data_IF_386374999587
#
_entry.id   IF_386374999587
#
_cell.length_a   1.000
_cell.length_b   1.000
_cell.length_c   1.000
_cell.angle_alpha   90.00
_cell.angle_beta   90.00
_cell.angle_gamma   90.00
#
_symmetry.space_group_name_H-M   'P 1'
#
loop_
_entity.id
_entity.type
_entity.pdbx_description
1 polymer ?
#
# COMPACT_ATOMS: atom_id res chain seq x y z
N UNK A 1 21.99 7.65 -14.59
CA UNK A 1 23.09 6.95 -14.05
C UNK A 1 22.64 5.16 -13.72
N UNK A 2 21.55 5.50 -12.70
CA UNK A 2 20.83 3.99 -12.18
C UNK A 2 20.36 3.57 -13.15
N UNK A 3 19.69 3.88 -14.20
CA UNK A 3 19.57 3.16 -15.86
C UNK A 3 20.05 2.24 -15.98
N UNK A 4 21.41 2.65 -16.54
CA UNK A 4 22.84 1.80 -17.16
C UNK A 4 23.14 0.33 -16.26
N UNK A 5 23.52 1.43 -14.93
CA UNK A 5 23.79 0.13 -13.62
C UNK A 5 23.02 -0.89 -13.56
N UNK A 6 21.40 -0.78 -13.30
CA UNK A 6 20.59 -1.96 -13.56
C UNK A 6 20.43 -2.81 -14.60
N UNK A 7 20.91 -1.73 -16.29
CA UNK A 7 21.15 -2.82 -17.32
C UNK A 7 22.24 -4.04 -17.22
N UNK A 8 23.53 -3.17 -16.59
CA UNK A 8 24.62 -4.27 -16.87
C UNK A 8 24.48 -5.07 -15.24
N UNK A 9 24.00 -4.69 -14.21
CA UNK A 9 23.57 -5.75 -13.24
C UNK A 9 22.21 -6.88 -13.89
N UNK A 10 21.68 -6.77 -14.67
CA UNK A 10 20.73 -7.67 -14.86
C UNK A 10 21.18 -8.76 -16.51
N UNK A 11 22.49 -7.80 -17.18
CA UNK A 11 23.16 -8.88 -17.92
C UNK A 11 24.01 -9.55 -17.33
N UNK A 12 24.60 -9.24 -16.18
CA UNK A 12 25.41 -10.00 -15.00
C UNK A 12 24.59 -11.37 -14.98
N UNK A 13 23.80 -10.81 -13.96
CA UNK A 13 22.59 -11.80 -13.95
C UNK A 13 22.37 -12.81 -14.47
N UNK A 14 21.96 -12.57 -15.98
CA UNK A 14 21.64 -13.18 -17.10
C UNK A 14 22.54 -13.89 -17.53
N UNK A 15 23.88 -13.19 -17.76
CA UNK A 15 24.84 -14.55 -18.36
C UNK A 15 25.50 -15.55 -16.92
N UNK A 16 25.24 -15.20 -15.65
CA UNK A 16 25.48 -16.45 -14.90
C UNK A 16 24.27 -17.30 -14.67
N UNK A 17 23.20 -16.42 -14.57
CA UNK A 17 22.15 -17.70 -15.04
C UNK A 17 21.90 -18.87 -16.18
N UNK A 18 22.30 -18.36 -17.00
CA UNK A 18 23.09 -18.71 -18.69
C UNK A 18 23.82 -19.97 -18.26
N UNK A 19 25.05 -19.84 -17.91
CA UNK A 19 26.21 -20.29 -17.23
C UNK A 19 25.98 -21.64 -16.53
N UNK A 20 25.03 -21.22 -15.50
CA UNK A 20 24.43 -22.21 -14.40
C UNK A 20 23.84 -23.01 -15.83
N UNK A 21 22.44 -22.67 -16.20
CA UNK A 21 21.38 -23.67 -16.98
C UNK A 21 22.49 -24.10 -18.13
N UNK A 22 23.56 -23.85 -18.63
CA UNK A 22 24.25 -24.44 -19.81
C UNK A 22 25.07 -26.20 -19.03
N UNK A 23 25.66 -25.17 -17.66
CA UNK A 23 26.56 -26.02 -17.26
C UNK A 23 25.94 -27.48 -16.43
N UNK A 24 24.50 -26.98 -16.04
CA UNK A 24 23.87 -27.59 -15.29
C UNK A 24 22.40 -28.52 -16.41
N UNK A 25 22.58 -28.42 -17.60
CA UNK A 25 21.17 -28.98 -18.67
C UNK A 25 21.29 -30.71 -18.38
N UNK A 26 21.99 -31.61 -17.89
CA UNK A 26 22.02 -32.33 -17.33
C UNK A 26 21.20 -33.19 -16.78
N UNK A 27 20.44 -34.38 -16.88
CA UNK A 27 19.26 -34.63 -16.11
C UNK A 27 19.72 -35.21 -14.56
N UNK A 28 18.90 -35.11 -13.97
CA UNK A 28 19.05 -35.75 -12.73
C UNK A 28 18.20 -36.25 -11.75
N UNK A 29 18.43 -37.39 -10.94
CA UNK A 29 17.17 -38.08 -10.30
C UNK A 29 16.72 -37.13 -9.43
N UNK A 30 15.37 -36.90 -9.52
CA UNK A 30 14.50 -35.71 -8.28
C UNK A 30 13.54 -37.11 -7.73
N UNK A 31 14.28 -37.08 -6.35
CA UNK A 31 13.30 -37.96 -5.43
C UNK A 31 12.48 -37.11 -4.16
N UNK A 32 11.47 -37.46 -4.63
CA UNK A 32 10.64 -36.85 -3.43
C UNK A 32 9.86 -37.50 -2.84
N UNK A 33 9.66 -37.78 -1.17
CA UNK A 33 9.31 -38.48 -0.54
C UNK A 33 7.83 -39.09 -0.50
N UNK A 34 7.51 -39.58 -1.23
CA UNK A 34 6.01 -40.43 -2.05
C UNK A 34 5.91 -40.26 -2.66
N UNK A 35 7.10 -39.79 -3.88
CA UNK A 35 6.62 -39.66 -5.30
C UNK A 35 7.48 -40.76 -6.40
N UNK A 36 6.90 -41.31 -7.10
CA UNK A 36 7.98 -41.65 -7.77
C UNK A 36 9.21 -41.24 -8.02
N UNK A 37 10.12 -41.39 -8.20
CA UNK A 37 11.90 -40.79 -8.85
C UNK A 37 11.67 -40.65 -10.25
N UNK A 38 11.73 -38.89 -10.82
CA UNK A 38 11.90 -38.78 -11.69
C UNK A 38 13.06 -37.94 -12.32
N UNK A 39 13.50 -38.18 -13.39
CA UNK A 39 14.75 -38.11 -14.20
C UNK A 39 14.54 -37.00 -15.42
N UNK A 40 14.97 -35.61 -14.53
CA UNK A 40 14.51 -34.15 -15.52
C UNK A 40 15.58 -33.18 -15.50
N UNK A 41 15.84 -32.36 -16.67
CA UNK A 41 16.94 -31.17 -16.31
C UNK A 41 16.76 -30.70 -14.97
N UNK A 42 17.96 -30.20 -14.31
CA UNK A 42 17.89 -29.89 -13.08
C UNK A 42 17.08 -28.11 -13.22
N UNK A 43 17.39 -27.88 -13.73
CA UNK A 43 16.77 -26.36 -14.43
C UNK A 43 14.83 -26.28 -14.68
N UNK A 44 14.66 -27.17 -14.96
CA UNK A 44 13.21 -27.12 -14.68
C UNK A 44 12.38 -27.11 -13.21
N UNK A 45 13.13 -28.40 -12.35
CA UNK A 45 12.69 -27.90 -11.61
C UNK A 45 12.98 -27.04 -10.03
N UNK A 46 14.10 -26.06 -10.94
CA UNK A 46 14.03 -24.82 -10.46
C UNK A 46 13.47 -23.94 -10.91
N UNK A 47 13.10 -24.00 -11.47
CA UNK A 47 12.27 -22.96 -12.95
C UNK A 47 10.47 -23.30 -11.60
N UNK A 48 10.37 -24.29 -11.69
CA UNK A 48 8.95 -24.80 -10.74
C UNK A 48 9.06 -24.10 -9.54
N UNK A 49 10.01 -24.51 -8.82
CA UNK A 49 9.82 -24.09 -7.29
C UNK A 49 9.80 -22.27 -7.20
N UNK A 50 10.93 -21.35 -8.29
CA UNK A 50 11.18 -19.80 -8.40
C UNK A 50 9.85 -19.64 -8.27
N UNK A 51 8.80 -20.08 -9.47
CA UNK A 51 7.43 -19.53 -9.52
C UNK A 51 6.54 -20.01 -8.83
N UNK A 52 6.53 -21.21 -7.96
CA UNK A 52 5.68 -21.33 -7.10
C UNK A 52 5.94 -20.43 -6.00
N UNK A 53 7.48 -19.88 -5.23
CA UNK A 53 7.65 -19.22 -4.73
C UNK A 53 7.99 -17.77 -4.74
N UNK A 54 7.84 -17.08 -6.56
CA UNK A 54 7.38 -15.99 -6.67
C UNK A 54 6.17 -15.64 -6.58
N UNK A 55 5.27 -16.70 -6.87
CA UNK A 55 3.72 -16.37 -6.60
C UNK A 55 3.34 -16.04 -5.22
N UNK A 56 3.80 -17.19 -4.05
CA UNK A 56 4.11 -16.79 -2.98
C UNK A 56 4.03 -15.51 -2.10
N UNK A 57 5.15 -14.75 -2.83
CA UNK A 57 5.92 -13.57 -2.69
C UNK A 57 5.15 -12.48 -2.78
N UNK A 58 4.59 -12.86 -4.17
CA UNK A 58 3.54 -11.46 -4.68
C UNK A 58 2.41 -11.57 -4.09
N UNK A 59 1.82 -12.87 -3.60
CA UNK A 59 0.65 -13.07 -2.94
C UNK A 59 0.91 -12.41 -1.04
N UNK A 60 2.09 -13.19 -0.90
CA UNK A 60 2.21 -12.05 0.70
C UNK A 60 2.51 -10.46 0.72
N UNK A 61 3.00 -9.79 -0.42
CA UNK A 61 2.99 -8.57 -0.24
C UNK A 61 1.69 -7.87 -0.57
N UNK A 62 0.66 -8.51 -1.43
CA UNK A 62 -0.83 -8.17 -1.67
C UNK A 62 -1.48 -7.74 -0.23
N UNK A 63 -1.49 -9.00 0.27
CA UNK A 63 -2.21 -8.91 1.78
C UNK A 63 -1.35 -7.27 2.29
N UNK A 64 -0.48 -6.96 2.70
CA UNK A 64 0.39 -6.22 3.17
C UNK A 64 -0.06 -5.01 2.36
N UNK A 65 -0.32 -4.82 1.16
CA UNK A 65 -0.73 -3.58 0.28
C UNK A 65 -1.93 -3.43 0.93
N UNK A 66 -2.94 -4.32 0.45
CA UNK A 66 -4.41 -3.99 0.92
C UNK A 66 -4.46 -3.52 1.96
N UNK A 67 -4.18 -4.07 3.39
CA UNK A 67 -3.78 -3.39 4.53
C UNK A 67 -3.48 -1.62 4.58
N UNK A 68 -2.31 -1.48 4.15
CA UNK A 68 -1.88 -0.05 3.44
C UNK A 68 -2.78 0.96 2.90
N UNK A 69 -3.58 0.36 1.99
CA UNK A 69 -4.42 1.27 1.18
C UNK A 69 -5.98 1.44 2.02
N UNK A 70 -6.04 0.28 2.55
CA UNK A 70 -6.95 0.59 3.84
C UNK A 70 -7.30 1.72 4.51
N UNK A 71 -5.87 1.08 5.56
CA UNK A 71 -5.22 2.66 6.77
C UNK A 71 -5.39 4.26 6.08
N UNK A 72 -4.66 3.66 4.72
CA UNK A 72 -4.54 5.03 3.84
C UNK A 72 -6.21 5.94 3.64
N UNK A 73 -7.37 5.21 3.43
CA UNK A 73 -8.16 5.24 3.05
C UNK A 73 -9.29 6.10 4.01
N UNK A 74 -8.72 5.10 5.23
CA UNK A 74 -9.44 5.63 6.81
C UNK A 74 -8.78 6.91 7.26
N UNK A 75 -7.76 6.85 7.06
CA UNK A 75 -6.74 7.97 7.65
C UNK A 75 -7.27 9.59 6.81
N UNK A 76 -7.53 9.03 5.17
CA UNK A 76 -7.95 10.01 4.38
C UNK A 76 -9.68 10.94 5.47
N UNK A 77 -10.33 10.10 5.17
CA UNK A 77 -11.80 10.33 6.20
C UNK A 77 -11.27 10.77 7.11
N UNK A 78 -10.89 10.52 8.02
CA UNK A 78 -10.68 10.96 9.80
C UNK A 78 -10.36 12.83 9.25
N UNK A 79 -9.09 12.97 8.30
CA UNK A 79 -8.87 14.10 7.66
C UNK A 79 -10.12 15.03 7.42
N UNK A 80 -10.66 14.42 7.02
CA UNK A 80 -11.85 15.12 5.92
C UNK A 80 -12.81 15.47 7.25
N UNK A 81 -13.36 14.48 7.62
CA UNK A 81 -14.09 14.81 9.10
C UNK A 81 -13.87 15.52 10.21
N UNK A 82 -12.23 16.00 10.48
CA UNK A 82 -11.60 16.79 10.92
C UNK A 82 -11.59 17.96 10.85
N UNK A 83 -11.24 18.66 9.54
CA UNK A 83 -11.20 19.46 8.88
C UNK A 83 -12.38 20.25 8.29
N UNK A 84 -13.74 18.97 8.32
CA UNK A 84 -15.16 19.67 8.11
C UNK A 84 -15.73 20.06 9.69
N UNK A 85 -14.97 19.66 10.91
CA UNK A 85 -15.57 20.00 12.21
C UNK A 85 -14.77 21.54 12.44
N UNK A 86 -13.63 21.57 12.19
CA UNK A 86 -12.94 22.52 11.97
C UNK A 86 -13.71 23.84 11.48
N UNK A 87 -13.94 23.65 9.95
CA UNK A 87 -14.78 24.63 9.66
C UNK A 87 -16.64 25.02 10.45
N UNK A 88 -17.00 23.92 10.75
CA UNK A 88 -18.47 24.46 11.43
C UNK A 88 -17.92 25.17 12.72
N UNK A 89 -16.96 24.50 13.29
CA UNK A 89 -16.64 25.38 14.75
C UNK A 89 -16.10 26.84 14.33
N UNK A 90 -15.33 27.22 13.53
CA UNK A 90 -14.94 28.41 13.10
C UNK A 90 -16.30 29.28 12.39
N UNK A 91 -17.50 28.71 11.85
CA UNK A 91 -18.51 29.00 11.56
C UNK A 91 -19.60 29.41 12.83
N UNK A 92 -19.44 28.69 13.75
CA UNK A 92 -19.96 29.05 15.28
C UNK A 92 -19.47 30.23 15.71
N UNK A 93 -17.75 30.46 15.85
CA UNK A 93 -17.25 31.29 16.84
C UNK A 93 -17.75 32.43 16.10
N UNK A 94 -17.72 32.72 14.23
CA UNK A 94 -18.12 33.88 13.98
C UNK A 94 -19.64 34.18 14.07
N UNK A 95 -20.42 33.72 14.44
CA UNK A 95 -22.05 33.53 15.02
C UNK A 95 -21.80 34.11 16.34
N UNK A 96 -20.93 33.71 16.99
CA UNK A 96 -21.53 34.17 18.50
C UNK A 96 -20.48 35.69 18.86
N UNK A 97 -19.50 36.04 17.59
CA UNK A 97 -18.88 37.57 17.41
C UNK A 97 -20.05 38.47 16.65
N UNK A 98 -21.39 38.09 16.45
CA UNK A 98 -22.23 38.56 15.99
C UNK A 98 -22.80 39.48 17.39
N UNK A 99 -22.41 41.19 17.14
CA UNK A 99 -23.19 41.50 18.26
C UNK A 99 -24.90 41.37 18.28
N UNK A 100 -25.06 40.90 19.55
CA UNK A 100 -26.81 40.74 19.63
C UNK A 100 -27.28 42.68 19.89
N UNK A 101 -27.85 42.71 18.17
CA UNK A 101 -28.44 44.09 18.32
C UNK A 101 -29.77 44.15 19.34
N UNK A 102 -29.18 44.76 20.85
CA UNK A 102 -30.15 44.99 21.51
C UNK A 102 -31.31 46.04 21.09
N UNK A 103 -32.08 45.40 20.55
CA UNK A 103 -33.23 46.18 20.18
C UNK A 103 -34.11 47.25 21.22
N UNK A 104 -33.76 48.55 21.04
CA UNK A 104 -33.65 49.84 22.52
C UNK A 104 -35.25 50.02 21.92
N UNK A 105 -36.05 49.05 21.01
CA UNK A 105 -37.51 49.05 21.12
C UNK A 105 -38.33 48.38 22.59
N UNK A 106 -37.34 47.34 23.11
CA UNK A 106 -37.77 47.11 24.34
C UNK A 106 -37.65 47.67 26.03
N UNK A 107 -36.86 48.77 26.00
CA UNK A 107 -36.46 49.56 26.97
C UNK A 107 -37.32 50.40 26.91
N UNK A 108 -38.88 50.80 27.06
CA UNK A 108 -39.70 51.42 27.29
C UNK A 108 -40.51 51.20 29.01
N UNK A 109 -39.46 51.55 29.62
CA UNK A 109 -39.89 51.67 31.46
C UNK A 109 -40.96 52.61 31.00
N UNK A 110 -42.28 52.78 31.59
CA UNK A 110 -43.51 53.93 31.18
C UNK A 110 -43.02 54.39 33.00
N UNK A 111 -43.12 55.81 32.51
CA UNK A 111 -42.89 56.72 33.63
C UNK A 111 -44.53 56.73 34.03
N UNK A 112 -44.72 56.45 35.33
CA UNK A 112 -45.55 56.72 35.61
C UNK A 112 -45.81 57.93 36.97
N UNK A 113 -46.95 59.11 37.17
CA UNK A 113 -46.48 60.18 37.54
C UNK A 113 -47.29 60.11 39.06
#
# INVERSE_FOLDING_TARGET
>A
MLKWLSIVMMFIVFIALLAVTLGNTHSVDFNLVGLPTTTWPLVVFLWMAFVIGALVGVLSMLGRLLRLRGEAADLSKKLKKAQQANVDLQAQLDQQGKPVAMNTADVIVPVQP
#
